data_IF_359815086954
#
_entry.id   IF_359815086954
#
_cell.length_a   1.000
_cell.length_b   1.000
_cell.length_c   1.000
_cell.angle_alpha   90.00
_cell.angle_beta   90.00
_cell.angle_gamma   90.00
#
_symmetry.space_group_name_H-M   'P 1'
#
loop_
_entity.id
_entity.type
_entity.pdbx_description
1 polymer ?
#
# COMPACT_ATOMS: atom_id res chain seq x y z
N UNK A 1 15.47 5.69 13.86
CA UNK A 1 14.27 5.77 14.24
C UNK A 1 12.94 5.49 13.07
N UNK A 2 12.94 5.35 12.02
CA UNK A 2 11.74 4.67 11.17
C UNK A 2 12.22 3.08 10.71
N UNK A 3 12.99 2.80 10.47
CA UNK A 3 13.88 1.65 10.64
C UNK A 3 13.78 0.61 11.76
N UNK A 4 12.98 1.65 13.25
CA UNK A 4 13.38 0.31 14.45
C UNK A 4 11.27 0.32 14.73
N UNK A 5 10.23 1.49 13.38
CA UNK A 5 9.06 1.35 13.62
C UNK A 5 8.25 -0.07 13.05
N UNK A 6 7.16 -0.05 12.95
CA UNK A 6 6.24 -1.30 12.44
C UNK A 6 5.38 -0.14 11.20
N UNK A 7 4.86 0.55 11.82
CA UNK A 7 4.04 1.70 11.75
C UNK A 7 4.74 2.96 11.77
N UNK A 8 4.55 3.98 10.67
CA UNK A 8 5.08 5.17 10.65
C UNK A 8 3.80 6.27 10.85
N UNK A 9 3.26 6.85 11.75
CA UNK A 9 2.60 8.18 11.70
C UNK A 9 3.23 9.27 11.15
N UNK A 10 2.96 9.90 9.45
CA UNK A 10 3.21 10.71 8.97
C UNK A 10 2.05 11.76 9.44
N UNK A 11 2.76 12.74 10.03
CA UNK A 11 1.73 14.20 10.79
C UNK A 11 2.22 15.47 9.23
N UNK A 12 0.97 16.07 9.08
CA UNK A 12 1.16 16.83 7.91
C UNK A 12 0.40 18.22 8.84
N UNK A 13 1.01 19.51 8.31
CA UNK A 13 0.01 20.65 8.53
C UNK A 13 -0.71 21.45 7.44
N UNK A 14 -2.18 21.22 7.81
CA UNK A 14 -2.98 21.27 7.11
C UNK A 14 -3.36 22.57 6.43
N UNK A 15 -2.23 23.74 7.64
CA UNK A 15 -2.15 25.37 6.84
C UNK A 15 -1.01 25.35 5.93
N UNK A 16 -0.09 24.24 5.71
CA UNK A 16 0.78 24.44 4.78
C UNK A 16 0.69 23.39 3.28
N UNK A 17 -0.19 22.62 3.69
CA UNK A 17 -0.08 21.34 2.25
C UNK A 17 0.70 20.73 2.11
N UNK A 18 1.09 19.50 1.58
CA UNK A 18 1.80 18.50 1.36
C UNK A 18 2.90 18.89 0.54
N UNK A 19 3.78 19.25 1.41
CA UNK A 19 5.37 19.69 1.07
C UNK A 19 6.51 18.88 0.10
N UNK A 20 7.34 19.36 -0.37
CA UNK A 20 8.17 18.07 -0.93
C UNK A 20 9.27 17.63 -0.07
N UNK A 21 9.10 18.26 1.24
CA UNK A 21 9.99 17.66 2.86
C UNK A 21 9.20 16.35 2.74
N UNK A 22 7.51 16.18 2.84
CA UNK A 22 6.52 15.18 3.47
C UNK A 22 7.05 14.34 2.51
N UNK A 23 6.91 14.39 1.39
CA UNK A 23 6.78 13.42 -0.04
C UNK A 23 8.34 12.65 0.17
N UNK A 24 9.67 13.09 0.67
CA UNK A 24 10.14 12.61 0.59
C UNK A 24 10.55 11.78 1.96
N UNK A 25 9.80 12.13 3.26
CA UNK A 25 9.68 11.32 4.32
C UNK A 25 8.75 10.25 4.27
N UNK A 26 7.37 10.53 3.78
CA UNK A 26 6.68 9.23 2.86
C UNK A 26 7.35 8.25 1.79
N UNK A 27 7.91 8.56 1.26
CA UNK A 27 9.00 7.49 0.18
C UNK A 27 9.81 7.14 0.68
N UNK A 28 10.63 7.63 2.08
CA UNK A 28 11.66 6.99 2.93
C UNK A 28 10.96 5.94 3.82
N UNK A 29 9.63 6.25 4.19
CA UNK A 29 8.78 4.82 5.00
C UNK A 29 8.64 4.10 4.22
N UNK A 30 8.18 3.96 2.99
CA UNK A 30 7.75 3.20 1.98
C UNK A 30 8.73 2.16 1.39
N UNK A 31 9.95 3.22 0.93
CA UNK A 31 11.09 1.91 0.83
C UNK A 31 11.90 1.29 2.18
N UNK A 32 11.70 2.01 3.05
CA UNK A 32 11.58 0.93 4.32
C UNK A 32 10.42 -0.16 4.90
N UNK A 33 9.72 0.04 3.94
CA UNK A 33 8.45 -1.23 4.26
C UNK A 33 7.79 -1.09 5.27
N UNK A 34 7.48 0.08 5.86
CA UNK A 34 6.96 0.24 6.52
C UNK A 34 5.02 0.80 6.88
N UNK A 35 4.47 0.10 7.58
CA UNK A 35 3.35 0.58 7.49
C UNK A 35 2.80 2.06 7.63
N UNK A 36 1.76 2.87 6.88
CA UNK A 36 1.96 4.19 6.78
C UNK A 36 0.69 4.42 7.23
N UNK A 37 0.48 5.82 7.97
CA UNK A 37 -0.44 6.30 8.03
C UNK A 37 -0.41 8.02 8.25
N UNK A 38 -1.18 9.17 7.16
CA UNK A 38 -1.11 9.97 7.34
C UNK A 38 -2.17 10.88 7.89
N UNK A 39 -1.58 11.58 8.87
CA UNK A 39 -2.92 12.45 9.96
C UNK A 39 -2.33 13.90 9.86
N UNK A 40 -3.28 14.69 8.97
CA UNK A 40 -3.34 16.07 8.80
C UNK A 40 -3.66 16.79 10.02
N UNK A 41 -2.95 17.57 10.91
CA UNK A 41 -3.12 18.05 11.73
C UNK A 41 -3.34 19.23 11.55
N UNK A 42 -4.17 20.22 12.47
CA UNK A 42 -4.73 21.64 12.51
C UNK A 42 -5.41 21.67 11.67
N UNK A 43 -6.84 21.14 11.63
CA UNK A 43 -7.56 20.47 10.69
C UNK A 43 -9.09 21.74 11.15
N UNK A 44 -8.58 22.38 12.38
CA UNK A 44 -9.34 23.40 13.26
C UNK A 44 -9.69 24.74 12.47
N UNK A 45 -8.41 24.96 11.77
CA UNK A 45 -7.81 25.92 11.26
C UNK A 45 -8.24 26.07 10.13
N UNK A 46 -8.58 25.25 9.39
CA UNK A 46 -8.84 25.05 7.78
C UNK A 46 -10.36 25.66 7.41
N UNK A 47 -10.76 26.71 6.84
CA UNK A 47 -12.01 27.30 6.21
C UNK A 47 -12.67 26.18 5.24
N UNK A 48 -13.62 25.81 5.86
CA UNK A 48 -14.49 24.34 5.69
C UNK A 48 -15.49 24.77 4.65
N UNK A 49 -15.14 24.57 3.56
CA UNK A 49 -16.42 25.08 2.26
C UNK A 49 -16.85 23.42 2.06
N UNK A 50 -17.76 22.89 1.03
CA UNK A 50 -18.39 21.84 0.69
C UNK A 50 -17.06 21.39 -0.23
N UNK A 51 -16.44 20.34 0.35
CA UNK A 51 -16.00 19.38 -0.35
C UNK A 51 -14.36 19.71 0.14
N UNK A 52 -13.83 20.28 0.41
CA UNK A 52 -12.39 21.09 1.29
C UNK A 52 -11.81 19.39 1.68
N UNK A 53 -12.13 18.81 2.44
CA UNK A 53 -11.69 17.66 3.02
C UNK A 53 -11.01 16.62 1.95
N UNK A 54 -12.25 16.56 0.90
CA UNK A 54 -11.90 15.40 -0.82
C UNK A 54 -10.65 16.25 -1.30
N UNK A 55 -11.03 17.16 -1.49
CA UNK A 55 -10.25 18.06 -2.36
C UNK A 55 -8.81 18.25 -1.73
N UNK A 56 -8.22 18.12 -0.43
CA UNK A 56 -6.84 18.01 0.30
C UNK A 56 -6.37 16.63 -0.13
N UNK A 57 -7.53 15.52 0.24
CA UNK A 57 -7.08 14.15 -0.22
C UNK A 57 -6.92 14.03 -1.53
N UNK A 58 -7.81 14.12 -1.96
CA UNK A 58 -6.66 13.64 -3.72
C UNK A 58 -5.80 14.71 -3.88
N UNK A 59 -5.49 15.79 -3.50
CA UNK A 59 -4.59 16.41 -3.24
C UNK A 59 -2.82 15.64 -3.32
N UNK A 60 -3.36 15.09 -1.96
CA UNK A 60 -2.07 13.93 -1.56
C UNK A 60 -2.36 13.03 -1.91
N UNK A 61 -3.58 12.10 -2.47
CA UNK A 61 -3.03 11.07 -3.10
C UNK A 61 -2.52 11.37 -4.41
N UNK A 62 -2.71 12.00 -4.87
CA UNK A 62 -1.71 12.30 -6.05
C UNK A 62 -0.16 12.62 -5.71
N UNK A 63 0.33 13.15 -4.86
CA UNK A 63 1.55 13.46 -4.21
C UNK A 63 2.28 12.20 -4.66
N UNK A 64 1.04 10.92 -3.83
CA UNK A 64 2.04 9.81 -3.13
C UNK A 64 1.45 9.01 -3.98
N UNK A 65 1.47 9.24 -5.39
CA UNK A 65 1.20 8.03 -6.77
C UNK A 65 2.24 7.34 -7.08
N UNK A 66 2.17 5.96 -6.87
CA UNK A 66 1.45 5.09 -7.27
C UNK A 66 0.68 4.53 -5.78
N UNK A 67 1.33 4.95 -4.67
CA UNK A 67 1.43 4.18 -3.46
C UNK A 67 -0.08 4.74 -2.63
N UNK A 68 -1.25 5.29 -3.63
CA UNK A 68 -2.39 5.58 -2.95
C UNK A 68 -3.26 5.03 -2.02
N UNK A 69 -2.89 3.55 -1.75
CA UNK A 69 -3.90 2.98 -0.09
C UNK A 69 -3.07 3.43 0.80
N UNK A 70 -3.38 4.25 1.19
CA UNK A 70 -2.84 5.06 2.60
C UNK A 70 -3.84 5.72 3.55
N UNK A 71 -4.32 5.10 4.78
CA UNK A 71 -4.99 5.98 5.29
C UNK A 71 -5.33 7.44 5.96
N UNK A 72 -5.73 8.60 5.07
CA UNK A 72 -5.38 9.86 5.95
C UNK A 72 -6.64 10.17 6.76
N UNK A 73 -6.11 10.60 7.74
CA UNK A 73 -6.79 11.26 9.30
C UNK A 73 -6.75 12.77 9.51
N UNK A 74 -7.81 13.54 8.49
CA UNK A 74 -8.21 15.02 9.57
C UNK A 74 -8.35 15.02 11.04
N UNK A 75 -7.49 15.54 11.50
CA UNK A 75 -7.17 15.68 12.91
C UNK A 75 -7.14 16.99 13.66
N UNK A 76 -7.28 16.92 15.57
CA UNK A 76 -7.23 18.50 15.62
C UNK A 76 -6.31 17.96 17.04
N UNK A 77 -5.47 18.30 16.53
CA UNK A 77 -4.08 17.71 18.88
C UNK A 77 -4.50 18.70 19.32
N UNK A 78 -4.99 19.94 19.13
CA UNK A 78 -5.32 21.02 19.93
C UNK A 78 -6.97 20.72 20.69
N UNK A 79 -7.47 20.19 19.89
CA UNK A 79 -8.81 20.48 20.35
C UNK A 79 -9.45 18.98 20.50
N UNK A 80 -8.41 18.03 20.72
CA UNK A 80 -8.45 16.53 20.99
C UNK A 80 -9.29 15.82 19.87
N UNK A 81 -9.47 16.60 18.85
CA UNK A 81 -10.53 15.76 17.64
C UNK A 81 -9.73 14.48 16.93
N UNK A 82 -10.37 13.46 16.66
CA UNK A 82 -9.98 12.28 16.22
C UNK A 82 -8.83 11.57 16.05
N UNK A 83 -8.22 12.39 17.28
CA UNK A 83 -6.89 11.38 17.82
C UNK A 83 -6.59 9.75 18.61
N UNK A 84 -7.90 9.45 19.08
CA UNK A 84 -8.64 7.85 19.31
C UNK A 84 -8.05 7.16 17.53
N UNK A 85 -8.63 7.98 17.11
CA UNK A 85 -9.51 7.18 15.22
C UNK A 85 -7.58 6.99 14.56
N UNK A 86 -6.87 7.99 14.70
CA UNK A 86 -5.84 7.81 14.64
C UNK A 86 -5.01 6.88 15.07
N UNK A 87 -5.03 6.03 16.15
CA UNK A 87 -4.69 5.10 16.87
C UNK A 87 -4.81 3.78 16.41
N UNK A 88 -6.26 3.94 16.41
CA UNK A 88 -7.01 2.50 16.19
C UNK A 88 -6.89 2.39 14.22
N UNK A 89 -6.87 3.47 13.26
CA UNK A 89 -5.97 3.19 12.01
C UNK A 89 -4.69 2.28 11.86
N UNK A 90 -3.98 3.16 13.12
CA UNK A 90 -2.30 2.79 13.28
C UNK A 90 -1.98 1.04 13.53
N UNK A 91 -3.23 0.92 14.22
CA UNK A 91 -3.36 -0.63 14.84
C UNK A 91 -3.85 -1.31 13.64
N UNK A 92 -4.64 -1.03 13.04
CA UNK A 92 -5.49 -1.39 11.85
C UNK A 92 -4.61 -2.13 10.74
N UNK A 93 -3.83 -0.69 10.30
CA UNK A 93 -2.42 -0.93 9.74
C UNK A 93 -1.50 -1.97 9.77
N UNK A 94 -1.18 -2.04 11.37
CA UNK A 94 -0.35 -3.10 11.79
C UNK A 94 -0.94 -4.67 11.69
N UNK A 95 -1.90 -4.80 11.82
CA UNK A 95 -2.56 -5.84 11.42
C UNK A 95 -2.63 -6.34 9.91
N UNK A 96 -2.82 -5.63 9.28
CA UNK A 96 -2.71 -5.65 7.61
C UNK A 96 -1.41 -5.99 7.39
N UNK A 97 -0.33 -5.49 8.28
CA UNK A 97 1.09 -5.67 7.68
C UNK A 97 1.60 -7.04 8.33
N UNK A 98 0.46 -7.35 9.28
CA UNK A 98 1.41 -8.78 9.77
C UNK A 98 -0.06 -10.05 9.36
N UNK A 99 -0.74 -10.20 8.41
CA UNK A 99 -1.62 -10.23 7.71
C UNK A 99 -1.33 -11.92 7.19
N UNK A 100 -1.70 -13.00 7.46
CA UNK A 100 -1.18 -14.12 6.98
C UNK A 100 -2.13 -14.80 6.19
N UNK A 101 -2.07 -15.12 4.67
CA UNK A 101 -3.44 -15.22 4.05
C UNK A 101 -2.84 -16.73 3.62
N UNK A 102 -3.38 -17.80 4.15
CA UNK A 102 -3.73 -19.46 3.19
C UNK A 102 -3.14 -19.50 1.84
N UNK A 103 -2.06 -20.24 2.04
CA UNK A 103 -1.64 -20.47 0.63
C UNK A 103 -2.56 -20.70 -0.48
N UNK A 104 -3.57 -21.61 0.15
CA UNK A 104 -4.72 -22.67 -0.61
C UNK A 104 -5.69 -21.28 -0.94
N UNK A 105 -6.05 -20.10 -0.18
CA UNK A 105 -6.84 -18.78 -0.62
C UNK A 105 -6.15 -18.19 -1.47
N UNK A 106 -4.91 -18.08 -0.98
CA UNK A 106 -4.47 -17.49 -2.33
C UNK A 106 -4.10 -17.67 -3.64
N UNK A 107 -4.25 -19.40 -3.43
CA UNK A 107 -4.06 -19.77 -5.18
C UNK A 107 -4.95 -19.42 -5.70
N UNK A 108 -6.38 -20.01 -4.69
CA UNK A 108 -7.54 -20.01 -5.65
C UNK A 108 -8.36 -18.63 -5.99
N UNK A 109 -8.03 -17.44 -5.36
CA UNK A 109 -8.22 -16.01 -5.78
C UNK A 109 -7.67 -15.44 -6.91
N UNK A 110 -5.83 -15.74 -6.83
CA UNK A 110 -5.35 -15.05 -7.38
C UNK A 110 -5.12 -15.83 -9.15
N UNK A 111 -5.21 -17.22 -8.99
CA UNK A 111 -4.69 -18.36 -10.18
C UNK A 111 -6.11 -17.62 -10.97
N UNK A 112 -7.41 -17.82 -10.70
CA UNK A 112 -7.84 -17.88 -11.68
C UNK A 112 -8.13 -15.89 -12.51
N UNK A 113 -7.73 -15.12 -11.61
CA UNK A 113 -6.89 -13.46 -12.31
C UNK A 113 -6.51 -13.67 -13.14
N UNK A 114 -5.20 -14.43 -13.19
CA UNK A 114 -3.98 -14.63 -14.05
C UNK A 114 -3.85 -15.44 -15.18
N UNK A 115 -4.86 -16.82 -15.13
CA UNK A 115 -5.07 -17.07 -16.16
C UNK A 115 -6.32 -16.71 -17.47
N UNK A 116 -7.23 -15.35 -16.76
CA UNK A 116 -7.67 -14.17 -17.13
C UNK A 116 -6.96 -13.20 -18.06
N UNK A 117 -5.90 -13.31 -17.19
CA UNK A 117 -5.43 -12.00 -17.36
C UNK A 117 -3.49 -12.69 -17.87
N UNK A 118 -2.82 -13.11 -18.81
CA UNK A 118 -1.92 -13.83 -18.46
C UNK A 118 -0.39 -12.99 -18.93
N UNK A 119 0.30 -12.48 -18.41
CA UNK A 119 2.00 -11.81 -18.38
C UNK A 119 1.84 -12.26 -20.22
N UNK A 120 1.79 -10.85 -21.11
CA UNK A 120 2.16 -10.79 -22.29
C UNK A 120 3.30 -12.35 -22.73
N UNK A 121 3.28 -12.25 -24.05
CA UNK A 121 4.61 -13.07 -24.28
C UNK A 121 5.26 -12.87 -25.04
N UNK A 122 6.72 -12.52 -25.18
CA UNK A 122 7.40 -12.49 -25.32
C UNK A 122 8.33 -13.44 -26.14
N UNK A 123 8.49 -12.98 -27.58
CA UNK A 123 9.34 -14.02 -28.58
C UNK A 123 8.73 -15.09 -28.40
N UNK A 124 7.30 -15.47 -28.61
CA UNK A 124 6.98 -16.41 -28.84
C UNK A 124 6.81 -17.27 -27.87
N UNK A 125 7.69 -17.01 -26.40
CA UNK A 125 7.13 -17.53 -25.02
C UNK A 125 5.99 -16.99 -24.11
N UNK A 126 5.28 -18.10 -23.62
CA UNK A 126 4.24 -17.99 -23.30
C UNK A 126 4.82 -17.93 -21.68
N UNK A 127 4.64 -16.80 -20.75
CA UNK A 127 4.66 -16.96 -19.29
C UNK A 127 3.39 -17.96 -18.45
N UNK A 128 3.76 -19.18 -17.78
CA UNK A 128 2.92 -19.47 -16.99
C UNK A 128 2.81 -19.87 -15.56
N UNK A 129 2.26 -18.74 -15.14
CA UNK A 129 2.14 -18.77 -13.52
C UNK A 129 1.65 -20.10 -12.89
N UNK A 130 1.62 -21.01 -12.31
CA UNK A 130 1.29 -22.23 -11.65
C UNK A 130 0.92 -22.35 -10.52
N UNK A 131 1.37 -21.36 -9.60
CA UNK A 131 1.35 -21.23 -8.09
C UNK A 131 1.93 -19.92 -7.51
N UNK A 132 1.30 -19.58 -6.49
CA UNK A 132 1.97 -18.42 -5.42
C UNK A 132 1.90 -18.67 -4.17
N UNK A 133 2.70 -17.65 -2.99
CA UNK A 133 2.68 -18.24 -1.67
C UNK A 133 2.54 -16.98 -1.38
N UNK A 134 2.72 -16.57 -0.15
CA UNK A 134 3.25 -15.25 0.83
C UNK A 134 4.26 -15.93 1.66
N UNK A 135 5.20 -14.89 1.50
CA UNK A 135 6.64 -15.60 2.16
C UNK A 135 6.52 -15.44 3.71
N UNK A 136 7.18 -15.95 4.35
CA UNK A 136 7.24 -16.16 6.09
C UNK A 136 8.26 -15.02 6.24
N UNK A 137 7.47 -13.79 6.00
CA UNK A 137 8.14 -12.01 6.66
C UNK A 137 7.41 -11.49 7.24
N UNK A 138 7.72 -10.36 7.74
CA UNK A 138 7.34 -9.96 8.97
C UNK A 138 6.28 -8.63 8.38
N UNK A 139 6.56 -7.95 6.53
CA UNK A 139 5.66 -7.52 6.22
C UNK A 139 5.39 -8.67 4.54
N UNK A 140 4.12 -8.43 4.27
CA UNK A 140 3.72 -8.94 3.35
C UNK A 140 4.29 -8.96 2.11
N UNK A 141 4.56 -10.20 1.25
CA UNK A 141 5.53 -10.37 0.58
C UNK A 141 4.84 -11.81 -0.17
N UNK A 142 4.79 -11.64 -1.63
CA UNK A 142 4.72 -12.88 -2.09
C UNK A 142 4.85 -13.01 -3.38
N UNK A 143 5.18 -14.40 -3.58
CA UNK A 143 6.19 -15.44 -4.74
C UNK A 143 5.57 -15.96 -5.36
N UNK A 144 5.23 -15.53 -6.85
CA UNK A 144 4.51 -16.29 -7.77
C UNK A 144 5.47 -17.45 -9.06
N UNK A 145 5.02 -18.44 -8.60
CA UNK A 145 6.09 -19.56 -9.41
C UNK A 145 5.89 -19.31 -10.97
N UNK A 146 6.65 -18.94 -11.81
CA UNK A 146 6.85 -19.12 -13.26
C UNK A 146 7.44 -20.02 -13.86
N UNK A 147 7.46 -19.77 -15.35
CA UNK A 147 8.21 -21.13 -15.98
C UNK A 147 9.35 -19.87 -16.32
N UNK A 148 8.98 -18.75 -16.81
CA UNK A 148 9.85 -17.89 -17.64
C UNK A 148 10.02 -16.39 -16.61
N UNK A 149 10.06 -16.24 -15.43
CA UNK A 149 9.91 -15.02 -14.22
C UNK A 149 10.62 -13.93 -14.56
N UNK A 150 11.67 -14.20 -15.63
CA UNK A 150 12.55 -13.22 -16.45
C UNK A 150 11.64 -12.51 -17.87
N UNK A 151 10.66 -12.76 -18.03
CA UNK A 151 9.67 -12.48 -19.44
C UNK A 151 8.58 -11.51 -18.45
N UNK A 152 8.56 -11.53 -17.21
CA UNK A 152 7.76 -10.74 -16.64
C UNK A 152 8.08 -9.44 -16.51
N UNK A 153 7.26 -8.10 -16.82
CA UNK A 153 7.71 -6.90 -17.04
C UNK A 153 6.97 -6.10 -15.52
N UNK A 154 7.22 -5.14 -15.62
CA UNK A 154 7.19 -4.42 -14.13
C UNK A 154 5.38 -3.79 -14.25
N UNK A 155 4.75 -4.05 -15.61
CA UNK A 155 3.22 -3.28 -15.46
C UNK A 155 2.71 -4.68 -15.53
N UNK A 156 3.03 -5.86 -15.20
CA UNK A 156 1.86 -7.12 -14.89
C UNK A 156 2.40 -7.10 -13.20
N UNK A 157 3.55 -6.87 -13.14
CA UNK A 157 4.00 -7.01 -11.55
C UNK A 157 3.21 -6.13 -10.84
N UNK A 158 2.54 -4.69 -11.34
CA UNK A 158 1.82 -3.64 -10.72
C UNK A 158 0.86 -4.36 -10.63
N UNK A 159 0.04 -4.99 -12.00
CA UNK A 159 -1.30 -5.74 -12.05
C UNK A 159 -1.48 -7.10 -11.17
N UNK A 160 -0.50 -7.56 -10.71
CA UNK A 160 -0.75 -8.22 -9.45
C UNK A 160 -0.66 -8.05 -8.37
N UNK A 161 0.14 -6.63 -7.79
CA UNK A 161 0.31 -5.91 -6.81
C UNK A 161 -1.44 -5.45 -6.47
N UNK A 162 -1.74 -4.46 -7.01
CA UNK A 162 -3.02 -4.16 -6.98
C UNK A 162 -4.11 -4.92 -7.34
N UNK A 163 -4.81 -6.17 -7.74
CA UNK A 163 -5.07 -7.08 -7.07
C UNK A 163 -5.23 -7.89 -6.43
N UNK A 164 -3.99 -7.98 -5.98
CA UNK A 164 -3.72 -8.68 -4.27
C UNK A 164 -4.28 -7.02 -3.19
N UNK A 165 -4.44 -5.73 -3.52
CA UNK A 165 -4.63 -5.11 -2.48
C UNK A 165 -6.47 -4.92 -2.80
N UNK A 166 -7.30 -5.30 -4.21
CA UNK A 166 -8.37 -5.39 -4.29
C UNK A 166 -8.88 -6.52 -3.53
N UNK A 167 -8.07 -8.04 -3.15
CA UNK A 167 -9.13 -8.99 -2.86
C UNK A 167 -8.67 -9.03 -1.48
N UNK A 168 -7.39 -8.56 -1.11
CA UNK A 168 -7.05 -8.48 0.07
C UNK A 168 -6.65 -7.08 0.90
N UNK A 169 -7.13 -7.16 2.08
CA UNK A 169 -7.07 -5.92 2.63
C UNK A 169 -5.58 -5.73 2.87
N UNK A 170 -4.70 -4.34 2.53
CA UNK A 170 -3.29 -4.43 2.89
C UNK A 170 -3.46 -3.01 2.71
N UNK A 171 -4.51 -2.27 3.32
CA UNK A 171 -4.06 -0.42 3.20
C UNK A 171 -3.53 -0.59 4.28
N UNK A 172 -2.61 1.03 3.56
CA UNK A 172 -1.53 1.69 4.23
C UNK A 172 0.06 0.89 4.51
N UNK A 173 -0.34 -0.46 3.69
CA UNK A 173 0.67 -1.35 3.77
C UNK A 173 1.55 -1.73 2.27
N UNK A 174 2.91 -1.38 2.40
CA UNK A 174 3.65 -1.58 1.36
C UNK A 174 4.03 -3.23 0.69
N UNK A 175 3.31 -3.72 -0.57
CA UNK A 175 3.31 -4.99 -0.45
C UNK A 175 3.95 -5.61 -1.86
N UNK A 176 5.08 -6.38 -1.66
CA UNK A 176 6.28 -7.04 -2.26
C UNK A 176 5.40 -8.03 -3.47
N UNK A 177 5.96 -7.89 -4.90
CA UNK A 177 5.25 -9.34 -5.37
C UNK A 177 6.84 -9.62 -5.87
N UNK A 178 7.28 -10.77 -6.26
CA UNK A 178 8.00 -11.25 -7.05
C UNK A 178 8.10 -12.45 -7.61
N UNK A 179 8.89 -12.48 -8.69
CA UNK A 179 8.58 -13.69 -9.80
C UNK A 179 9.63 -15.15 -9.85
N UNK A 180 9.64 -16.33 -9.28
CA UNK A 180 10.43 -16.77 -9.50
C UNK A 180 10.34 -17.83 -10.21
N UNK A 181 11.45 -18.65 -10.42
CA UNK A 181 11.47 -20.18 -11.29
C UNK A 181 10.91 -21.06 -10.51
N UNK A 182 9.91 -21.50 -11.10
CA UNK A 182 9.82 -22.79 -10.53
C UNK A 182 10.95 -23.78 -10.48
#
# INVERSE_FOLDING_TARGET
AIEHSDVCILMLDATRGFESQDANIFWLAQRNRKGIVILVNKWDLVEKENNTAKAYEAAIRKEIEPFTDVPIIFVSALNKQRIYKAIETAVEVYNNRTKRIPTRQLNEVMLPIIENYPPPAIKGKYVKIKFCTQLPTPMPQFAFFANLPQYVKDPYRRFIENKLRENFDFKGVPIDVYFRQK
#
